data_IF_800870050315
#
_entry.id   IF_800870050315
#
_cell.length_a   1.000
_cell.length_b   1.000
_cell.length_c   1.000
_cell.angle_alpha   90.00
_cell.angle_beta   90.00
_cell.angle_gamma   90.00
#
_symmetry.space_group_name_H-M   'P 1'
#
loop_
_entity.id
_entity.type
_entity.pdbx_description
1 polymer ?
#
# COMPACT_ATOMS: atom_id res chain seq x y z
N UNK A 1 4.53 -17.50 -2.42
CA UNK A 1 5.11 -16.35 -1.52
C UNK A 1 3.89 -15.49 -0.93
N UNK A 2 2.64 -15.80 -0.29
CA UNK A 2 1.92 -14.81 0.42
C UNK A 2 1.92 -14.93 1.49
N UNK A 3 2.04 -13.47 1.65
CA UNK A 3 2.35 -13.48 3.29
C UNK A 3 3.38 -12.17 3.45
N UNK A 4 2.77 -10.89 2.83
CA UNK A 4 3.01 -9.66 3.33
C UNK A 4 2.13 -9.28 3.98
N UNK A 5 2.37 -9.55 5.45
CA UNK A 5 1.25 -8.61 6.35
C UNK A 5 1.60 -7.03 6.48
N UNK A 6 0.44 -6.63 6.56
CA UNK A 6 0.66 -5.29 6.04
C UNK A 6 0.91 -4.33 7.45
N UNK A 7 1.58 -5.17 8.46
CA UNK A 7 1.73 -4.42 10.18
C UNK A 7 3.05 -3.04 9.46
N UNK A 8 2.24 -1.74 10.24
CA UNK A 8 3.15 -1.12 9.98
C UNK A 8 2.71 0.28 8.61
N UNK A 9 2.12 -0.63 7.77
CA UNK A 9 1.53 0.25 6.68
C UNK A 9 0.09 1.19 7.46
N UNK A 10 0.34 2.63 6.97
CA UNK A 10 -0.63 3.76 7.57
C UNK A 10 -0.64 4.62 5.73
N UNK A 11 -1.97 5.22 5.64
CA UNK A 11 -2.68 5.61 4.65
C UNK A 11 -2.82 7.13 5.04
N UNK A 12 -2.90 8.25 4.78
CA UNK A 12 -2.96 9.42 4.78
C UNK A 12 -4.51 9.51 4.42
N UNK A 13 -5.54 10.00 5.25
CA UNK A 13 -6.83 10.24 5.03
C UNK A 13 -6.86 11.71 4.61
N UNK A 14 -8.08 11.99 4.18
CA UNK A 14 -8.54 13.44 2.96
C UNK A 14 -8.08 14.40 4.74
N UNK A 15 -8.15 14.19 5.77
CA UNK A 15 -8.31 15.10 6.74
C UNK A 15 -6.78 15.45 7.62
N UNK A 16 -6.07 14.96 6.16
CA UNK A 16 -4.39 14.87 6.76
C UNK A 16 -3.94 14.00 7.83
N UNK A 17 -4.55 13.16 8.98
CA UNK A 17 -4.84 11.94 9.41
C UNK A 17 -3.97 10.67 9.15
N UNK A 18 -3.27 10.39 9.62
CA UNK A 18 -2.33 8.99 9.71
C UNK A 18 -3.38 7.70 10.04
N UNK A 19 -3.33 7.04 9.09
CA UNK A 19 -4.64 5.66 8.92
C UNK A 19 -4.32 4.47 9.19
N UNK A 20 -3.95 3.77 10.38
CA UNK A 20 -3.07 2.10 9.99
C UNK A 20 -4.08 1.25 9.33
N UNK A 21 -3.37 0.34 8.48
CA UNK A 21 -4.17 -0.71 7.72
C UNK A 21 -4.01 -1.52 8.34
N UNK A 22 -4.99 -2.73 8.72
CA UNK A 22 -4.83 -3.64 9.30
C UNK A 22 -5.89 -4.71 8.46
N UNK A 23 -4.83 -5.65 7.56
CA UNK A 23 -5.28 -6.35 6.76
C UNK A 23 -5.21 -7.61 7.83
N UNK A 24 -6.47 -8.48 7.41
CA UNK A 24 -6.90 -9.68 7.98
C UNK A 24 -6.19 -10.70 7.20
N UNK A 25 -5.99 -12.13 7.44
CA UNK A 25 -5.12 -13.25 6.48
C UNK A 25 -5.56 -13.12 5.25
N UNK A 26 -7.13 -13.37 4.73
CA UNK A 26 -7.63 -12.95 3.54
C UNK A 26 -8.04 -11.43 2.96
N UNK A 27 -7.39 -10.61 3.53
CA UNK A 27 -7.28 -9.46 2.89
C UNK A 27 -6.32 -9.13 1.74
N UNK A 28 -6.47 -8.34 0.69
CA UNK A 28 -5.74 -7.94 -0.49
C UNK A 28 -5.62 -6.41 -0.38
N UNK A 29 -4.59 -5.52 0.32
CA UNK A 29 -4.22 -4.52 0.06
C UNK A 29 -3.76 -4.05 -1.27
N UNK A 30 -4.57 -3.58 -1.77
CA UNK A 30 -4.03 -2.93 -3.24
C UNK A 30 -4.03 -1.05 -3.14
N UNK A 31 -2.48 -0.20 -3.33
CA UNK A 31 -2.36 0.69 -3.29
C UNK A 31 -2.51 1.02 -4.80
N UNK A 32 -3.33 2.41 -4.90
CA UNK A 32 -3.42 3.49 -6.21
C UNK A 32 -2.53 3.92 -6.39
N UNK A 33 -1.33 3.91 -7.58
CA UNK A 33 -0.59 4.96 -7.92
C UNK A 33 -1.40 6.09 -9.06
N UNK A 34 -0.11 7.31 -9.12
CA UNK A 34 -0.45 8.21 -9.85
C UNK A 34 -0.43 7.82 -11.77
N UNK A 35 -0.26 6.39 -11.63
CA UNK A 35 -0.54 5.77 -13.16
C UNK A 35 -1.80 5.62 -13.25
N UNK A 36 -2.33 4.63 -12.26
CA UNK A 36 -3.77 4.24 -12.21
C UNK A 36 -5.08 4.82 -12.26
N UNK A 37 -5.04 6.24 -11.25
CA UNK A 37 -5.24 7.25 -11.28
C UNK A 37 -5.98 8.09 -12.48
N UNK A 38 -4.48 8.47 -13.28
CA UNK A 38 -4.47 8.75 -14.72
C UNK A 38 -5.75 7.76 -15.99
N UNK A 39 -5.01 7.05 -15.60
CA UNK A 39 -5.81 5.57 -16.65
C UNK A 39 -7.72 5.65 -16.39
N UNK A 40 -7.79 6.06 -14.89
CA UNK A 40 -9.20 5.95 -14.75
C UNK A 40 -10.05 6.93 -14.72
N UNK A 41 -8.87 7.84 -15.09
CA UNK A 41 -9.77 9.90 -15.08
C UNK A 41 -10.31 9.73 -13.94
N UNK A 42 -9.27 9.83 -12.83
CA UNK A 42 -9.35 10.18 -11.93
C UNK A 42 -10.48 9.32 -10.55
N UNK A 43 -11.02 8.18 -11.39
CA UNK A 43 -11.93 7.71 -10.46
C UNK A 43 -11.66 7.09 -9.15
N UNK A 44 -10.48 6.25 -9.37
CA UNK A 44 -9.54 5.81 -8.33
C UNK A 44 -8.17 6.91 -7.77
N UNK A 45 -8.32 7.27 -6.58
CA UNK A 45 -7.55 8.33 -6.22
C UNK A 45 -5.91 7.53 -5.77
N UNK A 46 -4.92 8.41 -5.87
CA UNK A 46 -3.74 7.96 -5.42
C UNK A 46 -3.61 8.92 -4.16
N UNK A 47 -3.08 7.33 -3.32
CA UNK A 47 -2.93 7.67 -1.94
C UNK A 47 -1.81 7.95 -0.85
N UNK A 48 -1.42 8.96 -0.56
CA UNK A 48 -0.41 9.16 0.14
C UNK A 48 -0.14 7.94 1.57
N UNK A 49 0.80 7.08 1.69
CA UNK A 49 1.23 5.83 2.34
C UNK A 49 2.78 6.08 2.82
N UNK A 50 2.47 5.27 4.15
CA UNK A 50 4.08 5.06 4.96
C UNK A 50 4.11 4.09 5.43
N UNK A 51 5.40 3.07 5.63
CA UNK A 51 5.56 2.50 6.35
C UNK A 51 6.13 2.82 7.85
N UNK A 52 5.51 2.50 8.70
CA UNK A 52 5.91 2.81 10.47
C UNK A 52 7.28 1.26 10.46
N UNK A 53 7.99 2.01 11.65
CA UNK A 53 8.97 0.82 12.15
C UNK A 53 7.71 0.44 13.00
N UNK A 54 7.89 -0.67 13.11
CA UNK A 54 7.35 -1.88 14.47
C UNK A 54 8.16 -1.37 15.68
N UNK A 55 7.26 -1.46 16.86
CA UNK A 55 8.55 -1.37 18.49
C UNK A 55 9.75 -1.86 18.43
N UNK A 56 11.10 -1.34 19.11
CA UNK A 56 12.19 -2.06 19.01
C UNK A 56 11.91 -3.46 19.76
N UNK A 57 11.43 -3.87 19.95
CA UNK A 57 10.95 -5.89 20.06
C UNK A 57 10.36 -6.02 18.85
N UNK A 58 10.29 -6.14 18.09
CA UNK A 58 9.58 -6.83 16.96
C UNK A 58 10.55 -6.22 15.52
N UNK A 59 11.92 -5.42 16.43
CA UNK A 59 12.88 -4.74 15.23
C UNK A 59 13.53 -6.03 14.32
N UNK A 60 13.65 -6.17 13.29
CA UNK A 60 14.49 -7.99 13.04
C UNK A 60 14.11 -8.07 11.33
N UNK A 61 13.00 -7.82 11.13
CA UNK A 61 12.08 -8.12 9.68
C UNK A 61 11.96 -6.54 8.95
N UNK A 62 12.93 -6.72 7.88
CA UNK A 62 12.94 -5.68 6.90
C UNK A 62 11.29 -6.14 5.75
N UNK A 63 10.28 -5.38 5.46
CA UNK A 63 9.57 -5.48 4.27
C UNK A 63 9.42 -4.84 4.02
N UNK A 64 10.23 -5.20 2.77
CA UNK A 64 10.23 -4.43 1.29
C UNK A 64 9.31 -4.31 0.29
N UNK A 65 8.82 -3.64 -0.13
CA UNK A 65 7.24 -3.57 -0.74
C UNK A 65 7.95 -3.22 -2.24
N UNK A 66 7.95 -3.80 -2.72
CA UNK A 66 8.52 -3.64 -4.79
C UNK A 66 6.76 -3.53 -5.40
N UNK A 67 6.12 -3.19 -5.78
CA UNK A 67 5.00 -3.10 -6.48
C UNK A 67 5.11 -2.92 -8.37
N UNK A 68 6.16 -3.68 -8.84
CA UNK A 68 6.00 -4.02 -10.32
C UNK A 68 4.84 -4.20 -10.72
N UNK A 69 4.06 -2.91 -11.44
CA UNK A 69 2.97 -3.11 -12.53
C UNK A 69 3.36 -3.15 -13.80
N UNK A 70 3.20 -4.10 -14.64
CA UNK A 70 3.86 -4.62 -16.16
C UNK A 70 2.22 -4.30 -16.32
N UNK A 71 2.18 -2.90 -17.09
CA UNK A 71 1.08 -2.85 -18.66
C UNK A 71 1.68 -3.30 -20.04
N UNK A 72 0.66 -4.52 -20.38
CA UNK A 72 0.89 -4.74 -21.17
C UNK A 72 0.18 -3.75 -22.12
N UNK A 73 0.27 -2.93 -23.17
CA UNK A 73 -0.53 -2.87 -24.31
C UNK A 73 -1.08 -4.26 -25.29
N UNK A 74 -2.83 -4.13 -25.33
CA UNK A 74 -2.83 -4.80 -26.70
C UNK A 74 -2.37 -4.65 -27.69
N UNK A 75 -2.32 -5.42 -28.56
CA UNK A 75 -1.80 -5.11 -29.63
C UNK A 75 -2.64 -4.34 -30.99
#
# INVERSE_FOLDING_TARGET
>A
MIGASADGLEVMTKDGEWFPIKAKGEDIVINVGDMLQRLTNNKLKSTTHRVVNPPREKMGTSVFLFLSFYIQNPP
#
